data_IF_492234251129
#
_entry.id   IF_492234251129
#
_cell.length_a   1.000
_cell.length_b   1.000
_cell.length_c   1.000
_cell.angle_alpha   90.00
_cell.angle_beta   90.00
_cell.angle_gamma   90.00
#
_symmetry.space_group_name_H-M   'P 1'
#
loop_
_entity.id
_entity.type
_entity.pdbx_description
1 polymer ?
#
# COMPACT_ATOMS: atom_id res chain seq x y z
N UNK A 1 12.91 0.12 11.37
CA UNK A 1 12.83 -1.10 11.40
C UNK A 1 10.80 -1.49 11.91
N UNK A 2 10.79 -2.50 11.11
CA UNK A 2 9.21 -3.03 11.10
C UNK A 2 9.89 -4.09 12.19
N UNK A 3 8.82 -4.11 12.83
CA UNK A 3 8.77 -5.40 13.49
C UNK A 3 7.44 -6.16 14.17
N UNK A 4 7.37 -7.50 13.76
CA UNK A 4 6.00 -7.76 14.20
C UNK A 4 5.73 -8.80 15.72
N UNK A 5 4.40 -8.23 16.34
CA UNK A 5 3.84 -8.16 17.58
C UNK A 5 2.72 -8.78 17.58
N UNK A 6 2.54 -9.52 18.28
CA UNK A 6 1.20 -10.26 19.05
C UNK A 6 0.77 -9.75 20.02
N UNK A 7 -0.58 -9.41 20.13
CA UNK A 7 -0.91 -8.34 21.61
C UNK A 7 -2.28 -7.74 20.94
N UNK A 8 -2.81 -7.07 22.02
CA UNK A 8 -4.07 -6.59 22.13
C UNK A 8 -3.65 -5.01 21.93
N UNK A 9 -4.28 -4.25 20.63
CA UNK A 9 -4.51 -2.91 20.50
C UNK A 9 -5.75 -2.38 21.49
N UNK A 10 -5.77 -1.53 22.02
CA UNK A 10 -6.97 -1.24 22.89
C UNK A 10 -6.67 0.68 23.19
N UNK A 11 -7.74 1.07 23.26
CA UNK A 11 -7.70 2.83 24.03
C UNK A 11 -8.43 2.78 24.93
N UNK A 12 -7.38 3.49 25.46
CA UNK A 12 -8.18 4.46 26.97
C UNK A 12 -7.80 5.70 26.90
N UNK A 13 -9.26 6.48 27.12
CA UNK A 13 -9.58 8.20 27.11
C UNK A 13 -8.57 8.15 25.50
N UNK A 14 -7.87 9.36 25.45
CA UNK A 14 -7.19 9.90 24.21
C UNK A 14 -5.80 9.44 23.69
N UNK A 15 -5.70 7.94 24.22
CA UNK A 15 -4.29 7.37 23.83
C UNK A 15 -4.62 5.95 23.38
N UNK A 16 -3.89 5.72 22.58
CA UNK A 16 -4.02 3.67 22.15
C UNK A 16 -2.68 3.31 22.82
N UNK A 17 -2.77 2.12 23.48
CA UNK A 17 -2.11 1.22 24.09
C UNK A 17 -2.46 -0.23 23.66
N UNK A 18 -1.22 -0.43 23.28
CA UNK A 18 -0.70 -2.09 22.73
C UNK A 18 0.07 -3.61 24.27
N UNK A 19 -0.96 -3.58 24.74
CA UNK A 19 -0.97 -5.03 25.77
C UNK A 19 -0.58 -5.87 25.02
N UNK A 20 1.07 -6.37 25.22
CA UNK A 20 1.35 -7.71 24.92
C UNK A 20 1.31 -9.01 25.95
N UNK A 21 1.38 -10.35 25.27
CA UNK A 21 1.08 -11.56 26.07
C UNK A 21 1.65 -11.62 27.29
N UNK A 22 2.48 -10.85 27.15
CA UNK A 22 3.83 -10.97 29.07
C UNK A 22 3.25 -9.99 29.89
N UNK A 23 2.32 -9.06 29.89
CA UNK A 23 1.47 -7.90 30.36
C UNK A 23 2.00 -6.68 30.13
N UNK A 24 3.43 -6.71 29.56
CA UNK A 24 3.55 -5.18 29.09
C UNK A 24 2.94 -4.15 28.12
N UNK A 25 2.21 -3.12 28.58
CA UNK A 25 1.66 -2.57 27.70
C UNK A 25 2.37 -1.40 27.81
N UNK A 26 2.15 -0.63 26.38
CA UNK A 26 3.16 0.14 25.57
C UNK A 26 2.50 1.09 24.92
N UNK A 27 2.28 2.85 25.47
CA UNK A 27 1.38 3.65 24.56
C UNK A 27 2.48 3.63 23.19
N UNK A 28 1.06 3.98 22.11
CA UNK A 28 1.64 3.79 20.60
C UNK A 28 0.31 4.49 20.04
N UNK A 29 0.63 5.06 18.23
CA UNK A 29 0.10 5.54 18.02
C UNK A 29 -0.50 4.67 16.53
N UNK A 30 -1.70 4.78 16.78
CA UNK A 30 -2.67 3.75 15.58
C UNK A 30 -2.60 4.25 14.33
N UNK A 31 -2.14 3.21 13.49
CA UNK A 31 -2.27 3.93 11.63
C UNK A 31 -2.98 2.52 11.14
N UNK A 32 -4.05 2.43 11.79
CA UNK A 32 -4.87 1.54 11.06
C UNK A 32 -6.28 1.75 11.88
N UNK A 33 -7.43 0.83 10.68
CA UNK A 33 -8.68 0.60 11.49
C UNK A 33 -9.17 0.44 12.17
N UNK A 34 -8.69 -0.76 12.27
CA UNK A 34 -8.34 -2.05 13.24
C UNK A 34 -8.22 -2.32 14.48
N UNK A 35 -8.82 -2.66 15.45
CA UNK A 35 -8.05 -2.67 17.00
C UNK A 35 -8.50 -3.88 17.72
N UNK A 36 -8.01 -4.16 18.92
CA UNK A 36 -8.38 -5.65 19.75
C UNK A 36 -6.78 -6.53 19.36
N UNK A 37 -7.34 -7.59 19.43
CA UNK A 37 -6.65 -8.56 19.46
C UNK A 37 -5.95 -9.30 17.87
N UNK A 38 -4.55 -9.00 17.74
CA UNK A 38 -4.07 -9.86 16.78
C UNK A 38 -2.49 -9.35 16.74
N UNK A 39 -1.92 -9.91 15.26
CA UNK A 39 -1.17 -9.07 15.26
C UNK A 39 -0.89 -8.03 14.07
N UNK A 40 -0.06 -7.26 14.75
CA UNK A 40 0.25 -6.27 14.37
C UNK A 40 2.24 -5.97 13.92
N UNK A 41 2.37 -4.68 13.02
CA UNK A 41 3.36 -4.48 12.82
C UNK A 41 4.13 -2.92 13.72
N UNK A 42 4.95 -2.89 13.90
CA UNK A 42 5.64 -1.80 14.57
C UNK A 42 6.42 -1.19 13.74
N UNK A 43 6.56 0.27 14.05
CA UNK A 43 7.31 1.64 13.84
C UNK A 43 7.72 1.73 14.12
N UNK A 44 8.86 2.10 14.78
CA UNK A 44 9.27 3.24 15.34
C UNK A 44 10.53 3.86 14.94
N UNK A 45 9.66 5.35 14.80
CA UNK A 45 10.43 6.53 14.73
C UNK A 45 10.91 7.33 14.97
N UNK A 46 11.95 8.12 14.85
CA UNK A 46 12.83 8.91 15.62
C UNK A 46 13.01 10.59 15.64
N UNK A 47 11.85 10.56 14.36
CA UNK A 47 11.97 12.13 14.12
C UNK A 47 10.70 12.84 14.94
N UNK A 48 12.04 13.72 15.46
CA UNK A 48 11.07 14.84 16.78
C UNK A 48 11.20 14.03 17.97
N UNK A 49 10.47 13.33 18.03
CA UNK A 49 10.44 12.08 19.55
C UNK A 49 10.35 10.62 18.94
N UNK A 50 10.72 9.96 19.97
CA UNK A 50 10.94 8.33 20.13
C UNK A 50 9.12 8.00 19.66
N UNK A 51 8.80 7.18 18.80
CA UNK A 51 7.03 6.89 18.50
C UNK A 51 6.91 5.90 17.93
N UNK A 52 6.29 4.67 18.63
CA UNK A 52 5.92 3.77 18.25
C UNK A 52 4.57 3.37 17.36
N UNK A 53 4.45 3.54 15.83
CA UNK A 53 3.69 3.47 14.57
C UNK A 53 2.89 1.81 15.24
N UNK A 54 1.79 1.36 14.73
CA UNK A 54 1.14 0.40 14.85
C UNK A 54 -0.15 0.11 13.45
N UNK A 55 0.39 -0.77 12.42
CA UNK A 55 -0.30 -1.24 11.37
C UNK A 55 -0.67 -2.82 12.04
N UNK A 56 -1.94 -3.07 10.90
CA UNK A 56 -2.70 -4.51 11.20
C UNK A 56 -2.13 -4.89 10.16
N UNK A 57 -1.04 -4.53 8.78
CA UNK A 57 -1.18 -4.96 7.67
C UNK A 57 0.42 -4.22 7.14
N UNK A 58 0.82 -5.27 6.42
CA UNK A 58 2.32 -4.20 5.48
C UNK A 58 1.34 -2.66 4.44
N UNK A 59 0.48 -3.55 3.91
CA UNK A 59 -0.19 -2.21 2.84
C UNK A 59 -0.63 -0.75 3.39
N UNK A 60 -1.10 -1.18 4.81
CA UNK A 60 -1.17 0.22 5.53
C UNK A 60 0.04 0.98 5.83
N UNK A 61 1.13 0.35 6.24
CA UNK A 61 2.22 0.23 6.20
C UNK A 61 2.85 1.05 5.15
N UNK A 62 2.83 0.61 4.17
CA UNK A 62 3.78 0.91 2.35
C UNK A 62 2.80 2.12 2.41
N UNK A 63 1.43 2.32 2.61
CA UNK A 63 0.70 3.77 2.47
C UNK A 63 0.95 4.47 3.37
N UNK A 64 1.31 4.32 4.52
CA UNK A 64 2.16 5.43 5.58
C UNK A 64 3.23 5.87 4.88
N UNK A 65 4.48 5.13 4.65
CA UNK A 65 5.77 5.58 4.30
C UNK A 65 5.63 6.11 2.55
N UNK A 66 4.34 6.20 1.93
CA UNK A 66 4.12 6.94 0.45
C UNK A 66 3.82 8.40 1.63
N UNK A 67 2.71 8.28 1.98
CA UNK A 67 2.00 9.86 2.91
C UNK A 67 2.56 10.44 3.65
N UNK A 68 3.61 10.28 4.27
CA UNK A 68 4.06 10.81 5.11
C UNK A 68 5.37 11.59 4.90
N UNK A 69 5.86 11.11 3.37
CA UNK A 69 7.08 12.20 2.68
C UNK A 69 6.59 13.02 1.71
N UNK A 70 5.13 13.10 1.69
CA UNK A 70 4.51 14.20 1.04
C UNK A 70 4.77 15.72 1.97
N UNK A 71 5.00 16.84 1.06
CA UNK A 71 5.18 17.96 1.87
C UNK A 71 4.23 18.15 2.55
N UNK A 72 4.02 18.55 4.18
CA UNK A 72 2.90 18.74 4.68
C UNK A 72 2.04 18.19 5.46
N UNK A 73 2.47 16.39 5.17
CA UNK A 73 1.65 15.68 5.81
C UNK A 73 2.22 14.79 7.03
N UNK A 74 3.43 14.63 6.67
CA UNK A 74 4.40 14.17 8.09
C UNK A 74 3.91 12.73 8.93
N UNK A 75 4.52 12.31 9.30
CA UNK A 75 3.95 11.24 10.40
C UNK A 75 3.09 10.91 11.31
N UNK A 76 2.58 12.24 11.76
CA UNK A 76 1.48 12.52 12.76
C UNK A 76 -0.02 12.60 11.66
N UNK A 77 -0.09 13.50 10.80
CA UNK A 77 -0.89 13.48 9.61
C UNK A 77 -0.85 12.06 9.19
N UNK A 78 -0.13 11.25 8.40
CA UNK A 78 -0.41 9.99 7.92
C UNK A 78 -0.83 9.19 8.59
N UNK A 79 -0.88 9.15 10.00
CA UNK A 79 -0.99 8.66 11.11
C UNK A 79 -2.78 8.51 11.28
N UNK A 80 -3.36 9.85 11.61
CA UNK A 80 -4.35 10.37 11.44
C UNK A 80 -5.32 9.49 10.23
N UNK A 81 -4.89 9.77 9.19
CA UNK A 81 -5.55 9.58 8.13
C UNK A 81 -5.88 8.08 7.91
N UNK A 82 -4.64 7.00 8.48
CA UNK A 82 -4.60 5.67 8.52
C UNK A 82 -5.72 4.83 9.80
N UNK A 83 -5.73 5.71 10.50
CA UNK A 83 -6.62 5.44 11.67
C UNK A 83 -8.17 5.73 11.43
N UNK A 84 -8.39 6.12 10.65
CA UNK A 84 -10.24 6.71 9.65
C UNK A 84 -10.54 5.93 8.83
N UNK A 85 -9.27 5.51 7.60
CA UNK A 85 -9.49 5.12 6.63
C UNK A 85 -8.90 4.39 6.09
N UNK A 86 -9.30 3.11 5.87
CA UNK A 86 -8.48 1.84 5.06
C UNK A 86 -7.85 2.30 3.71
N UNK A 87 -6.99 1.36 3.16
CA UNK A 87 -6.08 1.42 2.00
C UNK A 87 -6.65 2.08 0.87
N UNK A 88 -7.85 1.13 1.30
CA UNK A 88 -8.78 1.09 -0.35
C UNK A 88 -9.23 2.03 -0.85
N UNK A 89 -9.55 2.65 0.37
CA UNK A 89 -10.67 4.35 0.20
C UNK A 89 -9.71 5.21 -0.15
N UNK A 90 -8.67 5.04 0.60
CA UNK A 90 -7.31 6.13 0.15
C UNK A 90 -6.65 6.03 -1.02
N UNK A 91 -6.63 5.13 -1.80
CA UNK A 91 -6.33 4.29 -2.61
C UNK A 91 -7.12 5.07 -4.38
N UNK A 92 -8.83 5.17 -3.80
CA UNK A 92 -9.57 5.31 -4.82
C UNK A 92 -9.55 6.88 -4.71
N UNK A 93 -9.30 7.26 -3.85
CA UNK A 93 -9.81 8.99 -3.97
C UNK A 93 -8.56 9.34 -4.54
N UNK A 94 -7.05 8.90 -4.21
CA UNK A 94 -6.12 9.27 -4.87
C UNK A 94 -5.77 9.24 -6.61
N UNK A 95 -6.50 8.12 -6.64
CA UNK A 95 -6.62 7.61 -8.08
C UNK A 95 -8.14 8.64 -8.84
N UNK A 96 -9.15 8.53 -8.14
CA UNK A 96 -10.18 9.18 -8.65
C UNK A 96 -9.32 11.05 -8.93
N UNK A 97 -8.13 11.34 -8.03
CA UNK A 97 -8.14 12.71 -8.43
C UNK A 97 -8.76 13.69 -7.61
N UNK A 98 -9.54 13.32 -6.79
CA UNK A 98 -10.43 14.04 -5.82
C UNK A 98 -9.87 14.85 -4.80
N UNK A 99 -9.20 16.06 -5.16
CA UNK A 99 -8.80 16.93 -4.39
C UNK A 99 -9.65 17.67 -2.97
N UNK A 100 -10.77 17.62 -3.48
CA UNK A 100 -12.01 17.84 -2.18
C UNK A 100 -12.03 16.99 -1.40
N UNK A 101 -12.49 15.71 -1.80
CA UNK A 101 -12.51 14.91 -0.71
C UNK A 101 -11.10 14.36 0.22
N UNK A 102 -9.80 14.80 -0.46
CA UNK A 102 -8.68 14.37 0.18
C UNK A 102 -8.58 16.03 1.06
N UNK A 103 -9.08 17.20 0.78
CA UNK A 103 -9.13 18.02 1.66
C UNK A 103 -10.06 18.48 3.03
N UNK A 104 -11.18 17.02 3.16
CA UNK A 104 -11.70 17.00 4.26
C UNK A 104 -11.01 15.51 5.32
N UNK A 105 -10.07 15.12 4.95
CA UNK A 105 -8.91 14.41 5.83
C UNK A 105 -8.19 15.49 6.83
N UNK A 106 -8.42 14.63 8.20
CA UNK A 106 -7.76 15.65 9.34
C UNK A 106 -6.60 16.18 9.26
N UNK A 107 -6.18 17.16 9.11
CA UNK A 107 -5.23 18.08 8.96
C UNK A 107 -5.04 18.11 7.85
N UNK A 108 -5.23 17.60 6.54
CA UNK A 108 -5.19 17.82 5.36
C UNK A 108 -6.03 19.22 4.51
N UNK A 109 -5.25 20.30 4.38
CA UNK A 109 -5.83 21.27 3.32
C UNK A 109 -5.93 21.16 2.20
N UNK A 110 -6.68 21.96 1.24
CA UNK A 110 -6.82 22.04 -0.16
C UNK A 110 -5.12 21.79 -1.15
N UNK A 111 -4.09 23.27 -0.46
CA UNK A 111 -3.15 22.72 -0.86
C UNK A 111 -2.02 21.31 -0.77
N UNK A 112 -2.33 20.97 0.10
CA UNK A 112 -1.61 19.68 0.83
C UNK A 112 -2.28 18.37 -0.20
N UNK A 113 -3.46 18.60 -0.08
CA UNK A 113 -4.80 16.98 -1.10
C UNK A 113 -3.92 17.55 -2.56
N UNK A 114 -4.19 18.95 -3.16
CA UNK A 114 -3.06 19.01 -4.50
C UNK A 114 -2.14 18.10 -4.80
N UNK A 115 -1.14 18.41 -3.59
CA UNK A 115 0.04 17.93 -3.71
C UNK A 115 -0.02 16.02 -3.47
N UNK A 116 -1.30 16.03 -2.78
CA UNK A 116 -0.76 14.45 -2.64
C UNK A 116 -1.58 13.57 -4.16
N UNK A 117 -2.60 14.09 -4.69
CA UNK A 117 -3.11 14.04 -6.62
C UNK A 117 -1.84 14.01 -7.03
N UNK A 118 -0.68 15.15 -7.06
CA UNK A 118 -0.44 15.22 -8.24
C UNK A 118 1.09 14.48 -7.75
N UNK A 119 1.69 14.03 -6.59
CA UNK A 119 2.92 13.32 -6.15
C UNK A 119 2.69 12.01 -6.29
N UNK A 120 1.36 11.21 -5.79
CA UNK A 120 0.81 9.56 -5.65
C UNK A 120 0.00 9.42 -6.38
N UNK A 121 -0.84 9.77 -7.39
CA UNK A 121 -1.57 9.36 -8.84
C UNK A 121 -0.85 9.10 -9.63
N UNK A 122 0.35 9.45 -9.81
CA UNK A 122 1.51 8.91 -10.62
C UNK A 122 2.76 7.56 -10.20
N UNK A 123 2.16 7.46 -8.71
CA UNK A 123 3.44 6.78 -8.21
C UNK A 123 2.33 5.12 -7.64
N UNK A 124 0.98 5.43 -7.17
CA UNK A 124 0.02 4.09 -7.47
C UNK A 124 -0.57 3.72 -8.32
N UNK A 125 0.08 3.74 -9.74
CA UNK A 125 -0.71 3.59 -10.81
C UNK A 125 -0.76 2.13 -11.01
N UNK A 126 -0.06 1.18 -10.30
CA UNK A 126 0.65 -0.33 -10.23
C UNK A 126 -0.02 -0.96 -8.66
N UNK A 127 -1.35 -1.31 -8.31
CA UNK A 127 -1.67 -1.90 -7.19
C UNK A 127 -1.20 -3.13 -7.83
N UNK A 128 -2.03 -4.33 -6.51
CA UNK A 128 -1.62 -5.59 -6.32
C UNK A 128 -3.15 -5.71 -7.39
N UNK A 129 -3.95 -5.49 -7.53
CA UNK A 129 -5.13 -6.02 -8.24
C UNK A 129 -5.30 -4.86 -9.66
N UNK A 130 -4.45 -4.07 -9.91
CA UNK A 130 -4.44 -3.90 -11.44
C UNK A 130 -2.88 -4.92 -11.76
N UNK A 131 -1.97 -5.89 -11.17
CA UNK A 131 -1.08 -6.01 -11.79
C UNK A 131 -1.42 -7.85 -11.74
N UNK A 132 -2.60 -8.23 -10.72
CA UNK A 132 -3.55 -9.72 -11.33
C UNK A 132 -4.21 -8.83 -12.58
N UNK A 133 -5.21 -8.03 -12.67
CA UNK A 133 -5.67 -7.33 -13.80
C UNK A 133 -4.77 -7.83 -14.79
N UNK A 134 -3.21 -6.90 -15.29
CA UNK A 134 -2.71 -6.72 -16.35
C UNK A 134 -1.86 -8.02 -16.31
N UNK A 135 -2.04 -9.04 -15.42
CA UNK A 135 -1.54 -10.44 -15.52
C UNK A 135 -2.92 -11.46 -16.17
N UNK A 136 -3.44 -11.29 -15.91
CA UNK A 136 -4.51 -11.80 -16.69
C UNK A 136 -4.85 -11.14 -18.06
N UNK A 137 -4.75 -9.94 -18.45
CA UNK A 137 -4.84 -9.68 -19.77
C UNK A 137 -3.74 -9.60 -20.79
N UNK A 138 -2.65 -9.98 -20.52
CA UNK A 138 -1.44 -10.20 -20.55
C UNK A 138 -1.30 -12.15 -21.05
N UNK A 139 -1.82 -12.90 -20.11
CA UNK A 139 -2.16 -14.11 -20.54
C UNK A 139 -3.21 -14.52 -21.59
N UNK A 140 -4.60 -13.27 -21.57
CA UNK A 140 -5.39 -13.90 -22.73
C UNK A 140 -4.88 -13.23 -23.84
N UNK A 141 -4.59 -12.26 -23.88
CA UNK A 141 -3.97 -11.64 -25.18
C UNK A 141 -2.60 -12.72 -25.92
N UNK A 142 -1.87 -13.43 -25.19
CA UNK A 142 -1.34 -14.24 -25.78
C UNK A 142 -1.73 -15.69 -25.60
N UNK A 143 -2.83 -16.19 -25.42
CA UNK A 143 -3.40 -17.26 -25.57
C UNK A 143 -4.63 -17.26 -26.72
N UNK A 144 -4.84 -15.77 -27.13
CA UNK A 144 -5.77 -15.55 -28.29
C UNK A 144 -4.93 -15.32 -29.55
N UNK A 145 -3.18 -15.49 -29.56
CA UNK A 145 -2.61 -15.61 -30.54
C UNK A 145 -1.62 -16.97 -30.04
N UNK A 146 -2.70 -17.81 -29.85
CA UNK A 146 -2.03 -19.01 -29.82
C UNK A 146 -1.22 -19.76 -29.00
N UNK A 147 -0.75 -19.42 -27.80
CA UNK A 147 0.14 -19.63 -27.43
C UNK A 147 -0.92 -20.43 -25.92
N UNK A 148 -0.18 -21.45 -25.24
CA UNK A 148 -0.78 -22.32 -24.14
C UNK A 148 -0.21 -21.57 -23.01
N UNK A 149 -1.77 -21.52 -22.13
CA UNK A 149 -1.93 -20.53 -20.78
C UNK A 149 -1.01 -21.09 -19.85
N UNK A 150 -0.69 -22.40 -19.56
CA UNK A 150 0.64 -22.72 -18.95
C UNK A 150 1.89 -22.27 -19.01
N UNK A 151 2.21 -22.51 -20.00
CA UNK A 151 3.40 -22.23 -20.33
C UNK A 151 3.84 -20.31 -20.46
N UNK A 152 2.71 -19.84 -20.89
CA UNK A 152 2.61 -18.31 -20.40
C UNK A 152 2.50 -17.72 -19.22
N UNK A 153 1.78 -18.48 -17.78
CA UNK A 153 1.77 -18.21 -16.83
C UNK A 153 2.82 -18.50 -15.87
N UNK A 154 3.76 -19.45 -16.83
CA UNK A 154 5.10 -19.62 -15.57
C UNK A 154 6.21 -18.95 -15.82
N UNK A 155 5.87 -18.39 -17.11
CA UNK A 155 6.92 -17.31 -17.99
C UNK A 155 6.67 -15.98 -16.76
N UNK A 156 5.34 -15.51 -17.14
CA UNK A 156 4.92 -14.14 -16.22
C UNK A 156 5.29 -14.49 -14.71
N UNK A 157 4.97 -15.77 -14.29
CA UNK A 157 5.71 -15.98 -12.09
C UNK A 157 7.00 -16.12 -12.42
N UNK A 158 7.83 -16.06 -13.55
CA UNK A 158 9.40 -16.58 -13.33
C UNK A 158 10.07 -15.62 -13.88
N UNK A 159 9.15 -13.99 -14.25
CA UNK A 159 9.92 -12.81 -14.63
C UNK A 159 9.38 -11.72 -14.18
N UNK A 160 9.92 -10.56 -13.57
CA UNK A 160 8.92 -8.90 -13.23
C UNK A 160 9.28 -8.27 -14.57
N UNK A 161 10.23 -8.84 -15.57
CA UNK A 161 10.07 -7.84 -16.04
C UNK A 161 9.44 -6.64 -17.69
N UNK A 162 8.23 -8.07 -17.33
CA UNK A 162 6.78 -7.40 -18.26
C UNK A 162 6.11 -6.50 -17.30
N UNK A 163 6.16 -6.33 -16.13
CA UNK A 163 5.17 -5.49 -15.38
C UNK A 163 4.85 -4.03 -15.49
N UNK A 164 6.11 -3.28 -15.73
CA UNK A 164 6.33 -1.97 -16.27
C UNK A 164 6.30 -1.88 -17.34
N UNK A 165 5.68 -2.64 -18.43
CA UNK A 165 5.59 -2.09 -19.81
C UNK A 165 4.21 -2.06 -20.15
N UNK A 166 3.44 -1.30 -21.31
CA UNK A 166 2.04 -1.45 -22.11
C UNK A 166 2.07 -3.07 -22.39
N UNK A 167 1.04 -3.00 -22.29
CA UNK A 167 0.45 -4.83 -22.84
C UNK A 167 0.70 -4.86 -24.70
N UNK A 168 1.14 -4.14 -25.10
CA UNK A 168 1.71 -4.26 -26.45
C UNK A 168 3.39 -4.51 -26.61
N UNK A 169 4.00 -3.69 -25.25
CA UNK A 169 5.34 -4.36 -25.21
C UNK A 169 5.78 -5.57 -24.37
N UNK A 170 4.63 -5.88 -23.25
CA UNK A 170 4.97 -6.93 -22.26
C UNK A 170 4.21 -8.13 -23.87
N UNK A 171 3.47 -8.15 -24.83
CA UNK A 171 3.48 -9.17 -25.40
C UNK A 171 4.21 -9.37 -26.20
N UNK A 172 4.92 -8.05 -27.22
CA UNK A 172 6.12 -8.67 -27.65
C UNK A 172 7.46 -8.96 -27.00
N UNK A 173 7.59 -9.25 -25.51
CA UNK A 173 8.62 -9.21 -24.94
C UNK A 173 8.18 -10.94 -24.15
N UNK A 174 7.00 -11.18 -24.11
CA UNK A 174 6.38 -12.67 -23.69
C UNK A 174 6.67 -13.42 -25.10
N UNK A 175 6.17 -12.95 -26.19
CA UNK A 175 6.71 -13.75 -27.82
C UNK A 175 7.98 -13.95 -27.95
N UNK A 176 8.66 -13.09 -27.53
CA UNK A 176 10.33 -13.05 -27.86
C UNK A 176 10.89 -14.06 -27.07
N UNK A 177 10.68 -14.04 -25.46
CA UNK A 177 10.94 -15.37 -24.49
C UNK A 177 10.55 -16.36 -24.61
N UNK A 178 9.38 -17.07 -25.27
CA UNK A 178 8.80 -18.12 -25.80
C UNK A 178 9.60 -18.55 -27.14
N UNK A 179 9.97 -17.58 -27.76
CA UNK A 179 10.61 -18.76 -29.16
C UNK A 179 12.33 -18.47 -28.97
N UNK A 180 12.64 -18.09 -28.17
CA UNK A 180 13.98 -18.20 -27.26
C UNK A 180 14.05 -19.70 -26.66
N UNK A 181 12.81 -20.03 -26.00
CA UNK A 181 12.98 -21.73 -25.33
C UNK A 181 12.11 -23.11 -26.59
N UNK A 182 12.06 -22.68 -27.55
CA UNK A 182 11.92 -23.63 -28.69
C UNK A 182 12.59 -23.64 -29.44
#
# INVERSE_FOLDING_TARGET
>A
MLLKVSGTLSQEDESYWFSLKTGLSIEVTRCTTRAGDGEYLFFVSFDNDIRVFVFSNKEEFGLFQVLKNVKGVGNIKASRILSLYDVQQLLNMIKAGDEHELALLPGIGERTAKRIVAELSGRLTHTRHDFDNDFMEVVNAACDLGYERNVVTELLNGSSEWRDKTLEDALRWVIRELNKKA
#
